data_IF_619889921482
#
_entry.id   IF_619889921482
#
_cell.length_a   1.000
_cell.length_b   1.000
_cell.length_c   1.000
_cell.angle_alpha   90.00
_cell.angle_beta   90.00
_cell.angle_gamma   90.00
#
_symmetry.space_group_name_H-M   'P 1'
#
loop_
_entity.id
_entity.type
_entity.pdbx_description
1 polymer ?
#
# COMPACT_ATOMS: atom_id res chain seq x y z
N UNK A 1 -21.49 25.73 -4.59
CA UNK A 1 -22.37 24.19 -4.65
C UNK A 1 -22.54 24.02 -6.24
N UNK A 2 -22.34 23.05 -6.67
CA UNK A 2 -22.77 22.73 -8.54
C UNK A 2 -23.96 21.40 -8.71
N UNK A 3 -25.17 22.26 -8.65
CA UNK A 3 -26.13 21.18 -8.34
C UNK A 3 -26.70 20.29 -9.76
N UNK A 4 -26.45 20.80 -10.51
CA UNK A 4 -26.27 20.74 -12.19
C UNK A 4 -25.50 19.56 -12.59
N UNK A 5 -24.34 19.14 -11.79
CA UNK A 5 -23.21 18.79 -11.94
C UNK A 5 -22.78 17.21 -11.15
N UNK A 6 -23.61 17.23 -9.85
CA UNK A 6 -23.24 16.30 -9.04
C UNK A 6 -24.78 15.84 -8.35
N UNK A 7 -25.14 14.84 -8.37
CA UNK A 7 -26.58 14.53 -8.03
C UNK A 7 -26.73 14.81 -6.27
N UNK A 8 -27.80 14.13 -6.16
CA UNK A 8 -28.10 14.91 -5.17
C UNK A 8 -27.82 14.26 -3.34
N UNK A 9 -26.42 14.62 -2.67
CA UNK A 9 -26.18 13.88 -2.04
C UNK A 9 -24.93 13.17 -2.47
N UNK A 10 -24.72 13.75 -3.50
CA UNK A 10 -22.74 13.32 -3.50
C UNK A 10 -22.12 15.08 -3.61
N UNK A 11 -21.00 14.75 -3.16
CA UNK A 11 -19.65 15.54 -3.34
C UNK A 11 -18.45 15.20 -3.47
N UNK A 12 -17.55 16.30 -3.79
CA UNK A 12 -16.14 15.96 -4.62
C UNK A 12 -15.47 16.70 -3.39
N UNK A 13 -14.39 16.16 -2.73
CA UNK A 13 -13.36 16.39 -1.54
C UNK A 13 -11.85 16.58 -2.70
N UNK A 14 -11.57 17.48 -2.78
CA UNK A 14 -9.83 17.25 -3.51
C UNK A 14 -9.28 18.51 -2.51
N UNK A 15 -8.12 17.75 -1.86
CA UNK A 15 -7.05 18.35 -1.44
C UNK A 15 -5.50 18.70 -1.95
N UNK A 16 -5.13 19.72 -1.60
CA UNK A 16 -3.46 20.46 -2.10
C UNK A 16 -2.24 20.01 -0.87
N UNK A 17 -1.45 19.69 -1.45
CA UNK A 17 0.24 19.77 -0.21
C UNK A 17 1.17 20.16 -1.23
N UNK A 18 2.27 20.63 -0.38
CA UNK A 18 3.48 21.27 -0.81
C UNK A 18 4.57 20.95 -0.20
N UNK A 19 5.41 19.95 -1.02
CA UNK A 19 6.65 19.62 0.26
C UNK A 19 8.18 20.35 -0.40
N UNK A 20 8.95 20.35 0.29
CA UNK A 20 10.32 20.19 -0.11
C UNK A 20 11.28 19.56 -0.18
N UNK A 21 12.06 19.30 -0.92
CA UNK A 21 12.92 18.63 -1.22
C UNK A 21 14.21 18.99 -2.17
N UNK A 22 15.48 18.46 -1.45
CA UNK A 22 16.99 18.96 -2.19
C UNK A 22 16.74 17.83 -3.03
N UNK A 23 17.38 18.23 -4.54
CA UNK A 23 17.64 17.51 -4.90
C UNK A 23 18.53 15.90 -4.88
N UNK A 24 19.76 16.28 -4.06
CA UNK A 24 20.45 15.05 -4.00
C UNK A 24 19.80 14.13 -2.87
N UNK A 25 18.81 14.33 -2.45
CA UNK A 25 17.37 13.60 -1.37
C UNK A 25 16.68 13.38 -1.66
N UNK A 26 16.22 13.02 -3.18
CA UNK A 26 14.87 13.17 -3.59
C UNK A 26 15.05 11.31 -3.95
N UNK A 27 13.68 10.62 -3.64
CA UNK A 27 14.13 9.30 -3.67
C UNK A 27 13.20 8.87 -5.62
N UNK A 28 13.16 7.94 -5.90
CA UNK A 28 14.56 6.66 -5.33
C UNK A 28 15.77 6.97 -5.93
N UNK A 29 16.64 6.29 -4.96
CA UNK A 29 18.29 6.33 -5.00
C UNK A 29 18.57 5.23 -4.80
N UNK A 30 19.65 4.81 -5.18
CA UNK A 30 20.98 4.01 -4.46
C UNK A 30 19.97 2.31 -4.98
N UNK A 31 18.57 2.49 -5.37
CA UNK A 31 18.23 0.74 -5.37
C UNK A 31 19.14 -0.29 -6.02
N UNK A 32 19.23 -0.99 -5.43
CA UNK A 32 20.30 -2.13 -5.73
C UNK A 32 19.60 -3.91 -5.25
N UNK A 33 20.03 -4.55 -6.01
CA UNK A 33 19.89 -5.87 -5.74
C UNK A 33 20.29 -6.26 -4.46
N UNK A 34 20.11 -6.92 -3.64
CA UNK A 34 19.78 -7.23 -2.23
C UNK A 34 19.11 -6.02 -1.37
N UNK A 35 19.10 -5.46 -1.44
CA UNK A 35 17.58 -4.16 -0.86
C UNK A 35 16.73 -5.04 -0.33
N UNK A 36 16.15 -4.39 0.74
CA UNK A 36 14.84 -5.42 1.29
C UNK A 36 13.55 -4.53 1.10
N UNK A 37 12.56 -5.06 1.01
CA UNK A 37 11.95 -4.33 0.69
C UNK A 37 10.60 -4.40 2.50
N UNK A 38 9.94 -3.77 2.96
CA UNK A 38 9.52 -3.50 4.34
C UNK A 38 8.15 -2.79 4.09
N UNK A 39 7.28 -3.39 4.78
CA UNK A 39 5.85 -3.20 4.24
C UNK A 39 5.43 -2.38 5.62
N UNK A 40 5.22 -1.74 5.38
CA UNK A 40 4.15 -0.50 6.31
C UNK A 40 2.54 -1.08 6.55
N UNK A 41 1.86 -1.26 7.56
CA UNK A 41 0.62 -1.56 7.56
C UNK A 41 -0.21 -0.62 7.34
N UNK A 42 -1.05 -1.35 6.59
CA UNK A 42 -2.42 -0.03 5.84
C UNK A 42 -2.93 -0.01 7.18
N UNK A 43 -4.59 1.04 7.48
CA UNK A 43 -5.64 0.84 7.84
C UNK A 43 -6.60 0.34 7.67
N UNK A 44 -7.11 -0.77 6.19
CA UNK A 44 -7.71 -1.21 5.61
C UNK A 44 -7.67 -0.93 4.11
N UNK A 45 -8.31 -0.85 3.77
CA UNK A 45 -8.97 -0.22 2.23
C UNK A 45 -7.92 1.26 1.68
N UNK A 46 -7.88 2.02 2.49
CA UNK A 46 -7.00 3.43 2.45
C UNK A 46 -8.60 4.36 1.77
N UNK A 47 -8.06 4.39 0.34
CA UNK A 47 -8.45 5.47 -0.54
C UNK A 47 -8.87 5.04 -1.78
N UNK A 48 -8.06 3.48 -1.90
CA UNK A 48 -8.60 3.14 -3.59
C UNK A 48 -9.66 2.19 -3.69
N UNK A 49 -9.88 1.45 -4.59
CA UNK A 49 -11.46 0.00 -5.12
C UNK A 49 -12.39 0.59 -4.19
N UNK A 50 -12.42 1.70 -4.09
CA UNK A 50 -14.32 1.91 -3.53
C UNK A 50 -15.05 1.62 -4.37
N UNK A 51 -14.86 2.14 -5.88
CA UNK A 51 -16.17 1.68 -7.05
C UNK A 51 -16.53 -0.33 -7.03
N UNK A 52 -15.13 -1.12 -7.07
CA UNK A 52 -15.81 -2.41 -6.05
C UNK A 52 -16.27 -2.43 -4.71
N UNK A 53 -16.01 -2.02 -3.61
CA UNK A 53 -16.53 -2.10 -2.41
C UNK A 53 -17.93 -1.65 -2.33
N UNK A 54 -18.40 -0.48 -3.22
CA UNK A 54 -19.83 0.25 -3.44
C UNK A 54 -20.62 -0.90 -4.38
N UNK A 55 -19.86 -1.50 -5.10
CA UNK A 55 -20.66 -3.06 -5.80
C UNK A 55 -21.00 -3.89 -4.94
N UNK A 56 -20.13 -4.66 -4.17
CA UNK A 56 -20.37 -5.37 -3.26
C UNK A 56 -20.97 -4.98 -2.29
N UNK A 57 -21.12 -4.03 -1.55
CA UNK A 57 -22.41 -3.45 -0.73
C UNK A 57 -23.42 -3.66 -1.14
N UNK A 58 -23.81 -3.36 -2.51
CA UNK A 58 -25.18 -3.38 -2.91
C UNK A 58 -26.00 -4.70 -3.72
N UNK A 59 -24.78 -5.74 -3.63
CA UNK A 59 -25.21 -7.01 -4.10
C UNK A 59 -24.92 -7.94 -3.53
N UNK A 60 -24.01 -8.08 -1.98
CA UNK A 60 -24.16 -9.10 -0.66
C UNK A 60 -24.74 -8.56 0.54
N UNK A 61 -24.45 -9.48 1.05
CA UNK A 61 -24.58 -9.17 2.82
C UNK A 61 -23.55 -8.56 3.39
N UNK A 62 -22.10 -8.32 2.52
CA UNK A 62 -21.24 -7.43 3.39
C UNK A 62 -20.94 -6.81 4.17
N UNK A 63 -21.70 -5.82 3.79
CA UNK A 63 -22.16 -4.29 4.68
C UNK A 63 -22.86 -4.81 6.39
N UNK A 64 -23.34 -5.87 6.31
CA UNK A 64 -23.86 -6.44 7.98
C UNK A 64 -22.94 -7.44 8.49
N UNK A 65 -22.21 -7.62 8.08
CA UNK A 65 -20.77 -8.83 8.52
C UNK A 65 -19.92 -7.87 9.45
N UNK A 66 -19.70 -8.98 11.02
CA UNK A 66 -18.48 -8.19 11.67
C UNK A 66 -17.40 -9.14 11.67
N UNK A 67 -16.52 -8.25 11.34
CA UNK A 67 -14.96 -8.78 11.47
C UNK A 67 -14.84 -9.71 12.82
N UNK A 68 -14.09 -10.47 12.84
CA UNK A 68 -13.92 -11.35 13.67
C UNK A 68 -12.77 -10.34 15.18
N UNK A 69 -12.24 -9.62 15.14
CA UNK A 69 -12.41 -8.54 16.25
C UNK A 69 -12.79 -7.78 16.75
N UNK A 70 -14.57 -7.86 16.32
CA UNK A 70 -15.93 -7.40 16.67
C UNK A 70 -16.31 -6.26 16.24
N UNK A 71 -15.61 -6.27 15.17
CA UNK A 71 -15.54 -4.30 14.61
C UNK A 71 -16.91 -4.77 13.40
N UNK A 72 -17.52 -3.77 13.00
CA UNK A 72 -18.25 -4.01 11.66
C UNK A 72 -17.85 -3.70 10.64
N UNK A 73 -18.02 -3.93 9.47
CA UNK A 73 -17.91 -4.09 8.37
C UNK A 73 -17.80 -2.99 7.73
N UNK A 74 -18.84 -2.16 7.47
CA UNK A 74 -19.00 -0.21 7.23
C UNK A 74 -17.99 -0.12 8.10
N UNK A 75 -17.43 0.19 9.41
CA UNK A 75 -16.19 0.70 10.02
C UNK A 75 -15.37 0.64 9.99
N UNK A 76 -15.06 -0.31 9.10
CA UNK A 76 -13.90 -1.12 8.88
C UNK A 76 -13.49 -0.83 7.54
N UNK A 77 -14.31 -0.29 7.09
CA UNK A 77 -14.29 0.21 5.23
C UNK A 77 -14.34 1.55 5.42
N UNK A 78 -15.01 2.28 6.47
CA UNK A 78 -14.48 3.79 6.35
C UNK A 78 -13.26 4.49 7.51
N UNK A 79 -12.33 3.35 7.79
CA UNK A 79 -11.21 3.37 8.51
C UNK A 79 -10.34 4.98 7.83
N UNK A 80 -10.25 5.61 8.40
CA UNK A 80 -9.35 6.53 7.69
C UNK A 80 -8.27 6.39 7.11
N UNK A 81 -7.35 6.70 5.56
CA UNK A 81 -6.04 6.26 5.52
C UNK A 81 -4.96 6.67 6.17
N UNK A 82 -4.24 5.76 6.58
CA UNK A 82 -2.67 6.24 7.22
C UNK A 82 -1.91 7.38 6.89
N UNK A 83 -1.71 7.84 7.74
CA UNK A 83 -0.51 8.93 7.62
C UNK A 83 0.96 8.30 7.65
N UNK A 84 1.98 8.33 6.85
CA UNK A 84 3.29 7.77 7.16
C UNK A 84 4.40 8.79 7.78
N UNK A 85 3.58 9.88 7.14
CA UNK A 85 5.29 11.09 7.55
C UNK A 85 5.91 10.86 8.78
N UNK A 86 5.09 11.06 9.73
CA UNK A 86 6.06 11.21 10.85
C UNK A 86 7.03 9.89 11.48
N UNK A 87 6.75 8.38 10.76
CA UNK A 87 7.43 7.35 10.92
C UNK A 87 8.36 7.06 9.93
N UNK A 88 8.26 7.98 8.80
CA UNK A 88 8.94 7.79 6.98
C UNK A 88 9.87 8.92 7.23
N UNK A 89 9.71 10.23 7.43
CA UNK A 89 10.61 10.94 7.36
C UNK A 89 11.86 11.49 8.10
N UNK A 90 11.81 10.95 8.95
CA UNK A 90 12.74 11.24 10.03
C UNK A 90 14.22 9.76 9.31
N UNK A 91 13.87 8.54 9.04
CA UNK A 91 14.50 7.47 8.03
C UNK A 91 15.01 8.06 6.96
N UNK A 92 13.96 8.98 6.13
CA UNK A 92 14.37 9.43 4.87
C UNK A 92 15.89 9.85 5.05
N UNK A 93 15.55 11.25 5.96
CA UNK A 93 16.55 12.33 6.54
C UNK A 93 17.88 11.96 6.77
N UNK A 94 17.95 10.48 7.55
CA UNK A 94 19.34 9.54 7.63
C UNK A 94 19.32 9.13 6.63
N UNK A 95 19.01 9.05 5.43
CA UNK A 95 19.42 8.61 4.43
C UNK A 95 19.20 6.52 4.49
N UNK A 96 18.01 6.07 4.80
CA UNK A 96 18.18 4.89 5.62
C UNK A 96 17.05 4.27 4.18
N UNK A 97 16.67 5.50 3.60
CA UNK A 97 15.95 4.63 2.44
C UNK A 97 16.40 5.11 1.26
N UNK A 98 16.23 3.72 0.16
CA UNK A 98 16.86 4.05 -1.39
C UNK A 98 15.65 4.47 -1.82
N UNK A 99 13.89 3.25 -1.67
CA UNK A 99 12.92 3.84 -2.02
C UNK A 99 11.46 3.90 -1.50
N UNK A 100 10.84 4.86 -2.10
CA UNK A 100 9.56 3.88 -1.09
C UNK A 100 8.12 3.88 -1.66
N UNK A 101 7.40 3.45 -2.06
CA UNK A 101 6.64 3.07 -3.09
C UNK A 101 4.96 3.53 -2.12
N UNK A 102 4.19 4.12 -2.10
CA UNK A 102 2.68 4.22 -1.50
C UNK A 102 1.74 3.17 -2.48
N UNK A 103 1.12 2.38 -1.43
CA UNK A 103 0.42 1.58 -2.25
C UNK A 103 -1.52 1.98 -2.15
N UNK A 104 -1.57 2.67 -3.74
CA UNK A 104 -2.36 3.31 -3.52
C UNK A 104 -4.15 2.44 -4.89
N UNK A 105 -4.09 3.29 -5.79
CA UNK A 105 -4.97 2.55 -7.44
C UNK A 105 -3.75 1.34 -7.78
N UNK A 106 -4.11 0.31 -8.47
CA UNK A 106 -3.63 -0.65 -8.69
C UNK A 106 -2.35 -1.75 -8.34
N UNK A 107 -2.73 -1.13 -6.54
CA UNK A 107 -2.56 -2.12 -5.56
C UNK A 107 -0.53 -2.44 -5.62
N UNK A 108 0.00 -3.18 -4.92
CA UNK A 108 1.34 -3.58 -5.07
C UNK A 108 2.08 -3.59 -6.34
N UNK A 109 1.17 -4.68 -7.51
CA UNK A 109 1.56 -4.50 -8.93
C UNK A 109 2.18 -3.94 -9.34
N UNK A 110 0.73 -2.63 -9.52
CA UNK A 110 1.49 -0.89 -9.99
C UNK A 110 2.55 -0.24 -9.44
N UNK A 111 2.55 -0.43 -8.12
CA UNK A 111 2.96 0.91 -7.34
C UNK A 111 4.43 0.72 -7.30
N UNK A 112 4.86 -0.46 -6.53
CA UNK A 112 6.31 -0.96 -6.30
C UNK A 112 7.14 -0.65 -7.79
N UNK A 113 6.75 -1.21 -9.09
CA UNK A 113 7.69 -0.92 -9.94
C UNK A 113 7.99 0.25 -10.38
N UNK A 114 7.02 0.88 -9.96
CA UNK A 114 7.49 2.69 -10.28
C UNK A 114 8.33 2.80 -9.69
N UNK A 115 9.35 2.50 -8.43
CA UNK A 115 10.54 2.85 -8.03
C UNK A 115 11.61 1.76 -7.94
N UNK A 116 11.42 0.83 -8.55
CA UNK A 116 12.55 -0.26 -8.63
C UNK A 116 12.98 -0.04 -10.50
N UNK A 117 14.19 0.48 -10.17
CA UNK A 117 14.82 0.29 -11.91
C UNK A 117 15.15 -0.38 -12.49
N UNK A 118 15.59 -0.32 -14.23
CA UNK A 118 15.63 -0.85 -14.98
C UNK A 118 16.82 -2.12 -14.50
N UNK A 119 16.59 -3.77 -14.73
CA UNK A 119 17.36 -4.49 -14.37
C UNK A 119 17.99 -4.87 -13.18
N UNK A 120 16.55 -4.83 -12.11
CA UNK A 120 15.74 -5.48 -11.58
C UNK A 120 14.77 -5.85 -11.17
N UNK A 121 14.58 -6.46 -9.98
CA UNK A 121 13.20 -7.09 -9.71
C UNK A 121 12.57 -7.46 -8.35
N UNK A 122 11.20 -6.83 -8.18
CA UNK A 122 10.74 -7.20 -6.90
C UNK A 122 10.24 -8.08 -6.13
N UNK A 123 11.27 -9.42 -5.25
CA UNK A 123 10.46 -10.16 -5.28
C UNK A 123 9.77 -10.31 -3.80
N UNK A 124 8.53 -10.42 -3.70
CA UNK A 124 7.74 -10.16 -2.71
C UNK A 124 7.46 -12.20 -2.15
N UNK A 125 7.31 -11.97 -0.78
CA UNK A 125 6.56 -13.26 -0.30
C UNK A 125 5.39 -12.72 0.22
N UNK A 126 3.74 -12.81 -0.13
CA UNK A 126 2.91 -12.88 0.25
C UNK A 126 2.59 -13.51 1.43
N UNK A 127 3.22 -14.30 1.94
CA UNK A 127 2.78 -15.05 3.24
C UNK A 127 3.63 -14.74 4.16
N UNK A 128 4.69 -13.15 3.87
CA UNK A 128 5.58 -12.40 5.19
C UNK A 128 4.35 -11.67 6.10
N UNK A 129 3.29 -11.44 5.84
CA UNK A 129 2.40 -10.60 6.44
C UNK A 129 1.04 -11.28 6.36
N UNK A 130 -0.04 -11.65 7.22
CA UNK A 130 -1.15 -11.58 7.48
C UNK A 130 -2.09 -10.33 6.97
N UNK A 131 -2.66 -11.14 5.33
CA UNK A 131 -3.59 -10.25 4.94
C UNK A 131 -4.70 -9.97 6.35
N UNK A 132 -5.24 -8.98 6.42
CA UNK A 132 -6.51 -8.33 7.39
C UNK A 132 -7.64 -9.37 6.76
N UNK A 133 -8.39 -9.69 7.46
CA UNK A 133 -9.80 -10.03 7.28
C UNK A 133 -10.58 -9.22 6.20
N UNK A 134 -10.44 -8.25 6.56
CA UNK A 134 -11.26 -7.25 5.77
C UNK A 134 -10.94 -7.19 4.13
N UNK A 135 -10.13 -7.82 3.77
CA UNK A 135 -9.97 -8.40 2.04
C UNK A 135 -10.02 -9.91 1.83
N UNK A 136 -9.97 -10.45 2.57
CA UNK A 136 -10.40 -11.64 2.68
C UNK A 136 -12.44 -11.45 2.47
N UNK A 137 -13.12 -11.14 3.64
CA UNK A 137 -13.99 -10.69 3.43
C UNK A 137 -14.98 -10.46 2.02
N UNK A 138 -14.18 -9.28 1.42
CA UNK A 138 -13.81 -8.74 -0.41
C UNK A 138 -14.11 -9.61 -0.64
N UNK A 139 -13.22 -10.50 -0.72
CA UNK A 139 -12.24 -11.34 -2.00
C UNK A 139 -13.55 -12.69 -1.67
N UNK A 140 -14.53 -12.86 -0.95
CA UNK A 140 -15.46 -13.97 -0.91
C UNK A 140 -16.86 -13.31 -1.39
N UNK A 141 -17.34 -12.22 -0.87
CA UNK A 141 -18.25 -11.51 -1.42
C UNK A 141 -18.46 -11.48 -2.14
N UNK A 142 -17.27 -11.03 -3.33
CA UNK A 142 -16.96 -10.49 -4.84
C UNK A 142 -16.63 -12.40 -5.94
N UNK A 143 -16.57 -13.25 -5.55
CA UNK A 143 -15.91 -14.16 -5.84
C UNK A 143 -14.47 -13.59 -6.74
N UNK A 144 -13.24 -12.63 -6.04
CA UNK A 144 -12.40 -11.86 -6.57
C UNK A 144 -11.18 -12.87 -7.25
N UNK A 145 -10.61 -13.18 -8.20
CA UNK A 145 -9.52 -14.28 -8.08
C UNK A 145 -8.36 -13.11 -7.19
N UNK A 146 -7.53 -13.48 -6.83
CA UNK A 146 -6.18 -13.13 -6.56
C UNK A 146 -5.31 -12.26 -7.04
N UNK A 147 -5.93 -12.39 -8.53
CA UNK A 147 -5.01 -11.56 -9.36
C UNK A 147 -5.52 -9.97 -9.14
N UNK A 148 -7.26 -9.90 -9.65
CA UNK A 148 -7.94 -8.69 -8.80
C UNK A 148 -7.79 -8.14 -7.67
N UNK A 149 -7.57 -8.91 -6.39
CA UNK A 149 -7.31 -8.47 -5.15
C UNK A 149 -5.80 -7.57 -5.11
N UNK A 150 -4.71 -8.22 -6.03
CA UNK A 150 -3.46 -7.63 -5.75
C UNK A 150 -3.61 -6.15 -6.48
N UNK A 151 -4.22 -6.30 -7.77
CA UNK A 151 -4.31 -5.13 -8.65
C UNK A 151 -4.98 -3.78 -8.13
N UNK A 152 -6.37 -4.24 -6.98
CA UNK A 152 -7.60 -3.26 -6.62
C UNK A 152 -7.26 -2.72 -5.28
N UNK A 153 -6.48 -3.83 -4.40
CA UNK A 153 -5.71 -3.45 -2.89
C UNK A 153 -4.58 -3.63 -2.54
N UNK A 154 -4.57 -2.79 -1.39
CA UNK A 154 -3.40 -3.15 -0.86
C UNK A 154 -2.67 -3.66 0.09
N UNK A 155 -3.80 -4.71 -0.19
CA UNK A 155 -3.91 -6.01 1.24
C UNK A 155 -3.15 -5.90 2.38
N UNK A 156 -3.65 -4.68 2.79
CA UNK A 156 -2.58 -4.91 4.23
C UNK A 156 -1.50 -3.99 4.25
N UNK A 157 -1.03 -3.58 3.18
CA UNK A 157 0.43 -3.28 2.94
C UNK A 157 0.04 -1.57 2.64
N UNK A 158 0.16 -0.58 3.29
CA UNK A 158 -0.30 1.36 2.91
C UNK A 158 1.26 1.56 2.00
N UNK A 159 2.41 1.22 2.45
CA UNK A 159 3.50 1.73 2.18
C UNK A 159 4.88 0.61 1.65
N UNK A 160 5.55 0.57 0.90
CA UNK A 160 6.57 -0.18 0.75
C UNK A 160 8.31 0.51 0.87
N UNK A 161 9.05 0.31 1.46
CA UNK A 161 10.06 0.89 1.79
C UNK A 161 10.95 -0.07 1.58
N UNK A 162 12.25 0.36 0.23
CA UNK A 162 13.14 -0.35 -0.45
C UNK A 162 14.61 -0.12 0.54
N UNK A 163 15.14 -0.63 1.10
CA UNK A 163 16.07 -0.03 2.07
C UNK A 163 17.21 -1.01 2.27
N UNK A 164 18.82 -0.62 2.05
CA UNK A 164 19.82 -1.34 2.17
C UNK A 164 19.53 -2.54 2.96
N UNK A 165 20.00 -3.58 3.34
CA UNK A 165 20.03 -4.65 3.98
C UNK A 165 20.68 -4.23 5.39
N UNK A 166 21.67 -3.43 5.90
CA UNK A 166 21.88 -3.11 7.13
C UNK A 166 21.26 -1.69 7.74
N UNK A 167 20.24 -1.29 7.15
CA UNK A 167 19.36 -0.34 7.60
C UNK A 167 18.05 -1.10 7.98
N UNK A 168 18.15 -2.39 8.02
CA UNK A 168 16.88 -3.21 8.35
C UNK A 168 16.18 -2.82 9.59
N UNK A 169 17.50 -3.01 10.71
CA UNK A 169 16.87 -3.20 12.19
C UNK A 169 16.76 -1.90 12.64
N UNK A 170 17.05 -0.60 12.15
CA UNK A 170 16.83 0.38 12.49
C UNK A 170 15.83 0.74 12.17
N UNK A 171 14.83 0.44 10.96
CA UNK A 171 13.86 0.93 10.19
C UNK A 171 12.60 -0.08 11.23
N UNK A 172 13.32 -1.34 11.36
CA UNK A 172 12.23 -2.19 12.52
C UNK A 172 12.40 -1.48 13.75
N UNK A 173 13.18 -0.75 14.49
CA UNK A 173 12.99 -0.79 15.32
C UNK A 173 12.52 1.03 15.38
N UNK A 174 12.33 1.55 14.32
CA UNK A 174 11.85 2.77 14.32
C UNK A 174 10.12 2.88 14.48
N UNK A 175 9.82 1.34 13.32
CA UNK A 175 8.69 1.41 12.82
C UNK A 175 8.31 -0.01 13.34
N UNK A 176 8.23 -0.76 14.38
CA UNK A 176 7.67 -2.25 15.14
C UNK A 176 6.62 -2.80 14.37
N UNK A 177 5.80 -1.52 14.09
CA UNK A 177 4.98 -2.84 12.85
C UNK A 177 4.73 -2.66 11.46
N UNK A 178 6.00 -2.48 11.33
CA UNK A 178 6.62 -2.95 9.95
C UNK A 178 7.47 -4.33 9.40
N UNK A 179 7.01 -5.09 8.06
CA UNK A 179 7.60 -6.32 8.10
C UNK A 179 8.10 -6.49 7.20
N UNK A 180 9.55 -7.28 6.84
CA UNK A 180 9.99 -7.45 5.54
C UNK A 180 9.43 -8.30 5.04
N UNK A 181 9.40 -7.92 3.75
CA UNK A 181 8.10 -8.63 3.03
C UNK A 181 8.68 -9.10 1.49
N UNK A 182 9.88 -9.14 1.41
CA UNK A 182 10.46 -9.43 0.43
C UNK A 182 11.90 -8.61 -0.10
N UNK A 183 12.85 -8.84 -1.21
CA UNK A 183 14.07 -8.59 -1.54
C UNK A 183 13.96 -8.11 -2.85
N UNK A 184 14.68 -6.69 -3.35
CA UNK A 184 15.17 -6.49 -4.53
C UNK A 184 15.93 -7.49 -5.12
N UNK A 185 15.95 -8.08 -6.30
CA UNK A 185 17.01 -9.09 -7.00
C UNK A 185 17.07 -8.33 -8.29
N UNK A 186 18.28 -9.42 -8.94
CA UNK A 186 18.80 -8.95 -10.14
C UNK A 186 17.51 -9.73 -11.85
N UNK A 187 17.03 -8.36 -12.50
CA UNK A 187 15.54 -9.03 -13.47
C UNK A 187 16.60 -10.25 -14.24
N UNK A 188 15.62 -11.49 -14.35
CA UNK A 188 16.95 -12.43 -15.07
C UNK A 188 16.82 -12.07 -16.54
N UNK A 189 15.73 -11.24 -17.14
CA UNK A 189 15.46 -11.02 -18.07
C UNK A 189 16.46 -10.21 -19.52
N UNK A 190 17.53 -10.01 -18.45
CA UNK A 190 18.48 -8.94 -19.34
C UNK A 190 19.63 -10.05 -20.05
N UNK A 191 19.50 -11.75 -20.39
CA UNK A 191 20.17 -12.57 -21.09
C UNK A 191 19.48 -12.75 -22.15
N UNK A 192 19.09 -12.34 -23.27
CA UNK A 192 19.12 -12.42 -24.74
C UNK A 192 20.08 -11.69 -25.81
#
# INVERSE_FOLDING_TARGET
EMPDMYPQHHYDLAGFAVGLVSASKRLPQKVAAGDVLIGLPSSGVHSNGYSLVRKLLAETDLGSQSLDDGSEMLNALMRPTRIYVKQVLPLMQQGLIHAAAHITGGGITENLPRVIPDGLVANIDPQAWQRPELFDRLQHAGHLSETTMRSTFNLGIGMILVVPEQAVSLVQDAIPSSKVIGTVGEDPIEKL
#
